data_IF_372046298079
#
_entry.id   IF_372046298079
#
_cell.length_a   1.000
_cell.length_b   1.000
_cell.length_c   1.000
_cell.angle_alpha   90.00
_cell.angle_beta   90.00
_cell.angle_gamma   90.00
#
_symmetry.space_group_name_H-M   'P 1'
#
loop_
_entity.id
_entity.type
_entity.pdbx_description
1 polymer ?
#
# COMPACT_ATOMS: atom_id res chain seq x y z
N UNK A 1 9.66 6.06 4.03
CA UNK A 1 10.21 7.51 3.88
C UNK A 1 11.86 7.73 4.36
N UNK A 2 12.57 8.28 3.72
CA UNK A 2 13.65 8.63 3.60
C UNK A 2 13.49 9.72 4.77
N UNK A 3 14.49 9.61 5.74
CA UNK A 3 14.52 10.45 7.00
C UNK A 3 16.01 11.47 6.51
N UNK A 4 16.19 12.71 5.74
CA UNK A 4 17.25 13.36 5.69
C UNK A 4 18.46 13.92 6.98
N UNK A 5 17.63 14.32 7.56
CA UNK A 5 18.21 14.31 8.70
C UNK A 5 18.12 13.92 9.82
N UNK A 6 18.98 13.81 10.97
CA UNK A 6 18.65 13.69 12.43
C UNK A 6 18.29 14.51 13.29
N UNK A 7 17.85 14.98 12.79
CA UNK A 7 17.22 16.37 13.80
C UNK A 7 15.69 16.78 12.64
N UNK A 8 14.58 17.55 13.39
CA UNK A 8 12.93 17.74 12.50
C UNK A 8 12.90 18.81 13.80
N UNK A 9 13.12 20.20 12.44
CA UNK A 9 12.53 21.35 13.33
C UNK A 9 11.38 21.79 13.33
N UNK A 10 10.62 21.00 12.96
CA UNK A 10 9.35 21.54 12.83
C UNK A 10 7.95 20.26 13.77
N UNK A 11 7.22 20.57 14.28
CA UNK A 11 6.35 19.58 15.16
C UNK A 11 5.74 18.70 14.22
N UNK A 12 5.58 17.63 14.68
CA UNK A 12 5.29 16.12 14.63
C UNK A 12 3.76 16.08 15.05
N UNK A 13 3.02 15.66 14.36
CA UNK A 13 1.01 15.40 14.73
C UNK A 13 1.39 14.23 14.40
N UNK A 14 1.72 13.24 15.41
CA UNK A 14 1.33 11.68 15.59
C UNK A 14 -0.45 11.51 15.65
N UNK A 15 -1.06 11.09 14.72
CA UNK A 15 -2.45 11.32 14.68
C UNK A 15 -3.09 9.77 15.35
N UNK A 16 -3.46 9.61 16.79
CA UNK A 16 -3.94 8.91 17.71
C UNK A 16 -5.64 8.68 17.75
N UNK A 17 -5.97 9.44 16.64
CA UNK A 17 -7.65 8.66 16.54
C UNK A 17 -7.97 7.21 16.62
N UNK A 18 -8.14 6.71 17.53
CA UNK A 18 -8.60 5.13 17.83
C UNK A 18 -9.66 4.96 17.59
N UNK A 19 -10.48 3.68 17.45
CA UNK A 19 -11.22 3.28 17.31
C UNK A 19 -12.51 2.73 16.03
N UNK A 20 -12.98 1.32 15.80
CA UNK A 20 -13.62 0.58 14.64
C UNK A 20 -14.60 0.85 15.19
N UNK A 21 -15.83 1.27 14.62
CA UNK A 21 -17.21 1.10 14.63
C UNK A 21 -17.61 0.48 13.28
N UNK A 22 -18.50 -0.56 13.66
CA UNK A 22 -20.11 -0.60 12.58
C UNK A 22 -20.92 0.04 12.79
N UNK A 23 -21.14 0.67 11.91
CA UNK A 23 -22.31 1.88 11.94
C UNK A 23 -23.72 1.10 10.93
N UNK A 24 -23.83 0.71 10.18
CA UNK A 24 -24.42 0.12 9.39
C UNK A 24 -24.22 -1.19 8.98
N UNK A 25 -25.60 -2.44 8.81
CA UNK A 25 -25.15 -4.05 7.95
C UNK A 25 -26.24 -3.59 7.48
N UNK A 26 -26.52 -4.83 6.68
CA UNK A 26 -26.96 -5.39 5.83
C UNK A 26 -26.85 -6.96 5.64
N UNK A 27 -27.61 -8.02 5.23
CA UNK A 27 -27.21 -8.92 4.77
C UNK A 27 -25.83 -9.27 4.14
N UNK A 28 -25.48 -8.84 3.16
CA UNK A 28 -24.50 -9.23 2.51
C UNK A 28 -22.98 -7.91 3.21
N UNK A 29 -23.66 -7.03 3.32
CA UNK A 29 -22.64 -5.98 4.02
C UNK A 29 -22.27 -5.22 4.92
N UNK A 30 -21.10 -4.95 5.27
CA UNK A 30 -21.22 -4.20 6.84
C UNK A 30 -20.61 -2.65 6.14
N UNK A 31 -20.50 -1.48 6.69
CA UNK A 31 -19.99 -0.58 7.02
C UNK A 31 -19.49 0.05 8.12
N UNK A 32 -18.27 0.11 8.24
CA UNK A 32 -16.91 0.11 9.20
C UNK A 32 -16.79 1.61 9.14
N UNK A 33 -16.73 2.61 10.18
CA UNK A 33 -15.96 3.61 10.48
C UNK A 33 -14.65 3.47 11.23
N UNK A 34 -13.31 3.83 10.81
CA UNK A 34 -12.31 3.43 11.45
C UNK A 34 -11.52 5.07 11.80
N UNK A 35 -11.11 5.05 13.16
CA UNK A 35 -10.15 5.89 12.99
C UNK A 35 -9.21 5.86 12.69
N UNK A 36 -8.18 7.15 11.84
CA UNK A 36 -7.28 7.49 11.54
C UNK A 36 -5.98 6.94 11.82
N UNK A 37 -6.01 6.68 13.29
CA UNK A 37 -4.76 6.36 14.29
C UNK A 37 -4.53 4.91 14.78
N UNK A 38 -5.98 4.40 13.51
CA UNK A 38 -5.42 2.84 13.86
C UNK A 38 -4.60 1.69 13.07
N UNK A 39 -3.85 1.03 13.56
CA UNK A 39 -2.53 0.60 12.45
C UNK A 39 -3.48 -0.24 11.50
N UNK A 40 -2.89 -0.25 10.44
CA UNK A 40 -3.62 -0.68 9.37
C UNK A 40 -3.89 -2.08 9.31
N UNK A 41 -3.03 -2.94 9.68
CA UNK A 41 -2.41 -4.12 10.01
C UNK A 41 -3.61 -4.92 11.17
N UNK A 42 -3.66 -4.20 11.92
CA UNK A 42 -4.72 -4.52 13.29
C UNK A 42 -6.38 -4.24 12.86
N UNK A 43 -6.49 -3.20 11.59
CA UNK A 43 -7.77 -3.08 11.07
C UNK A 43 -7.81 -4.43 10.11
N UNK A 44 -7.28 -4.82 9.20
CA UNK A 44 -7.22 -5.70 8.47
C UNK A 44 -7.03 -7.35 9.29
N UNK A 45 -6.48 -7.25 10.30
CA UNK A 45 -6.73 -8.44 11.03
C UNK A 45 -8.02 -8.38 11.93
N UNK A 46 -8.67 -7.41 12.59
CA UNK A 46 -10.00 -7.60 12.71
C UNK A 46 -11.22 -7.72 11.73
N UNK A 47 -11.13 -6.99 10.63
CA UNK A 47 -11.84 -7.60 9.43
C UNK A 47 -11.63 -9.00 9.39
N UNK A 48 -10.91 -9.98 9.51
CA UNK A 48 -10.43 -10.90 9.06
C UNK A 48 -11.53 -11.99 10.71
N UNK A 49 -11.09 -11.43 11.37
CA UNK A 49 -11.59 -11.87 12.64
C UNK A 49 -12.83 -12.16 12.84
N UNK A 50 -13.77 -10.80 12.04
CA UNK A 50 -14.79 -11.29 11.52
C UNK A 50 -15.72 -11.37 10.90
N UNK A 51 -14.93 -11.79 9.92
CA UNK A 51 -15.02 -12.73 8.32
C UNK A 51 -15.52 -11.73 7.66
N UNK A 52 -15.22 -9.89 7.47
CA UNK A 52 -15.25 -8.92 6.60
C UNK A 52 -14.30 -9.26 5.90
N UNK A 53 -14.60 -9.21 4.18
CA UNK A 53 -13.64 -9.25 3.17
C UNK A 53 -13.83 -7.89 2.26
N UNK A 54 -12.78 -8.10 1.85
CA UNK A 54 -12.04 -6.91 1.36
C UNK A 54 -11.09 -5.88 0.92
N UNK A 55 -10.38 -6.58 2.73
CA UNK A 55 -9.02 -5.45 2.49
C UNK A 55 -7.69 -6.69 2.78
N UNK A 56 -8.06 -7.75 2.97
CA UNK A 56 -7.40 -8.96 3.05
C UNK A 56 -6.00 -8.97 2.03
N UNK A 57 -6.12 -8.30 0.74
CA UNK A 57 -5.13 -8.44 -0.16
C UNK A 57 -4.01 -7.83 0.15
N UNK A 58 -4.27 -6.84 1.51
CA UNK A 58 -3.83 -5.05 1.58
C UNK A 58 -3.26 -5.72 2.66
N UNK A 59 -3.26 -6.75 3.57
CA UNK A 59 -2.48 -7.05 4.61
C UNK A 59 -0.67 -6.89 5.10
N UNK A 60 -0.36 -6.48 5.84
CA UNK A 60 0.83 -6.27 6.16
C UNK A 60 1.56 -5.06 5.43
N UNK A 61 0.89 -4.35 5.30
CA UNK A 61 1.20 -2.74 4.65
C UNK A 61 1.37 -2.12 6.02
N UNK A 62 2.83 -1.37 5.83
CA UNK A 62 3.09 -0.77 6.99
C UNK A 62 1.94 0.56 6.93
N UNK A 63 1.59 1.28 8.12
CA UNK A 63 1.03 2.71 8.11
C UNK A 63 -0.07 2.64 9.51
N UNK A 64 -1.05 3.95 9.50
CA UNK A 64 -2.24 3.70 10.07
C UNK A 64 -3.76 3.82 8.50
N UNK A 65 -4.51 3.80 9.22
CA UNK A 65 -5.67 3.61 8.43
C UNK A 65 -5.66 5.24 7.38
N UNK A 66 -5.47 6.59 7.98
CA UNK A 66 -5.90 7.80 7.79
C UNK A 66 -4.31 7.38 6.63
N UNK A 67 -3.93 7.17 6.99
CA UNK A 67 -2.32 7.00 5.56
C UNK A 67 -3.18 6.22 4.56
N UNK A 68 -3.86 5.56 4.31
CA UNK A 68 -4.09 4.46 3.15
C UNK A 68 -5.00 5.39 1.85
N UNK A 69 -5.74 6.17 2.30
CA UNK A 69 -6.32 6.66 1.45
C UNK A 69 -5.50 7.86 0.55
N UNK A 70 -4.22 8.23 1.58
CA UNK A 70 -3.87 9.46 0.86
C UNK A 70 -2.79 9.13 -0.38
N UNK A 71 -2.38 7.69 -1.25
CA UNK A 71 -1.81 7.18 -2.11
C UNK A 71 -2.26 5.91 -2.48
N UNK A 72 -3.75 5.81 -1.97
CA UNK A 72 -4.54 4.65 -2.30
C UNK A 72 -3.28 3.58 -2.62
N UNK A 73 -3.47 3.10 -1.43
CA UNK A 73 -2.48 1.89 -1.02
C UNK A 73 -3.13 0.46 -1.88
N UNK A 74 -2.35 -0.44 -2.74
CA UNK A 74 -2.71 -1.09 -3.31
C UNK A 74 -1.57 -2.23 -3.35
N UNK A 75 -1.70 -3.95 -3.24
CA UNK A 75 -0.85 -5.03 -3.60
C UNK A 75 -2.04 -5.81 -3.82
N UNK A 76 -1.24 -7.00 -4.80
CA UNK A 76 -2.22 -8.03 -4.74
C UNK A 76 -3.53 -7.95 -5.87
N UNK A 77 -3.15 -7.19 -6.69
CA UNK A 77 -4.79 -6.96 -7.41
C UNK A 77 -5.79 -6.22 -6.74
N UNK A 78 -5.75 -5.76 -5.52
CA UNK A 78 -6.73 -4.74 -4.37
C UNK A 78 -5.69 -3.48 -4.85
N UNK A 79 -6.63 -2.19 -4.41
CA UNK A 79 -6.60 -1.01 -3.79
C UNK A 79 -7.90 -0.66 -2.92
N UNK A 80 -7.27 0.28 -1.65
CA UNK A 80 -7.98 0.56 -0.63
C UNK A 80 -8.90 1.64 -1.37
N UNK A 81 -8.93 2.36 -2.24
CA UNK A 81 -10.50 2.60 -3.27
C UNK A 81 -11.17 1.94 -3.84
N UNK A 82 -11.31 0.60 -3.40
CA UNK A 82 -12.16 -0.71 -3.62
C UNK A 82 -13.41 -0.67 -2.84
N UNK A 83 -12.57 -0.68 -1.46
CA UNK A 83 -13.70 -0.68 -0.40
C UNK A 83 -13.70 0.75 0.42
N UNK A 84 -13.41 1.83 0.39
CA UNK A 84 -13.55 2.89 0.68
C UNK A 84 -14.75 3.63 0.37
N UNK A 85 -15.57 4.15 1.69
CA UNK A 85 -16.93 5.01 1.29
C UNK A 85 -16.87 6.70 1.38
N UNK A 86 -15.85 7.13 2.64
CA UNK A 86 -15.81 8.17 2.52
C UNK A 86 -14.73 8.64 3.45
N UNK A 87 -14.17 9.77 3.22
CA UNK A 87 -12.74 10.15 4.05
C UNK A 87 -13.53 11.53 4.73
N UNK A 88 -13.10 11.44 6.21
CA UNK A 88 -13.68 12.73 7.14
C UNK A 88 -12.26 13.20 7.54
N UNK A 89 -12.34 14.41 7.75
CA UNK A 89 -11.35 15.65 8.18
C UNK A 89 -11.48 16.58 8.36
N UNK A 90 -10.25 16.97 8.06
CA UNK A 90 -10.03 19.08 8.67
C UNK A 90 -9.20 19.74 7.92
N UNK A 91 -9.60 20.83 7.24
CA UNK A 91 -8.86 21.98 6.87
C UNK A 91 -7.88 22.14 7.87
N UNK A 92 -6.84 22.27 7.49
CA UNK A 92 -5.63 22.13 8.50
C UNK A 92 -5.41 24.00 9.45
N UNK A 93 -5.84 24.55 8.18
CA UNK A 93 -5.81 25.91 8.36
C UNK A 93 -6.98 26.81 9.07
N UNK A 94 -8.14 26.47 8.77
CA UNK A 94 -8.97 27.01 9.47
C UNK A 94 -10.08 25.70 10.17
N UNK A 95 -9.43 24.41 10.57
CA UNK A 95 -9.79 23.61 11.46
C UNK A 95 -11.42 23.66 10.86
N UNK A 96 -12.01 23.21 9.30
CA UNK A 96 -13.58 23.11 8.81
C UNK A 96 -13.09 21.70 8.57
N UNK A 97 -14.18 21.20 9.24
CA UNK A 97 -14.76 19.86 8.61
C UNK A 97 -15.23 19.63 7.54
N UNK A 98 -14.71 18.19 7.07
CA UNK A 98 -15.15 18.02 5.14
C UNK A 98 -15.61 16.59 5.31
N UNK A 99 -16.35 15.86 5.33
CA UNK A 99 -16.49 14.47 4.41
C UNK A 99 -16.56 14.48 2.75
N UNK A 100 -15.06 13.11 2.75
CA UNK A 100 -15.18 13.34 0.80
C UNK A 100 -15.83 11.84 0.57
N UNK A 101 -16.62 11.49 -0.07
CA UNK A 101 -17.15 10.74 -0.80
C UNK A 101 -16.20 9.66 -1.77
N UNK A 102 -16.10 8.95 -1.94
CA UNK A 102 -15.22 7.80 -2.78
C UNK A 102 -14.62 8.70 -3.95
N UNK A 103 -15.83 9.44 -4.95
CA UNK A 103 -15.71 9.43 -6.40
C UNK A 103 -14.75 11.18 -5.85
N UNK A 104 -15.11 11.79 -5.14
CA UNK A 104 -14.46 13.13 -4.81
C UNK A 104 -13.20 13.21 -3.99
N UNK A 105 -12.45 11.93 -3.46
CA UNK A 105 -11.35 11.50 -3.36
C UNK A 105 -9.92 11.51 -4.69
N UNK A 106 -10.91 11.38 -5.73
CA UNK A 106 -10.17 11.53 -6.48
C UNK A 106 -9.18 10.16 -7.05
N UNK A 107 -9.17 9.07 -6.42
CA UNK A 107 -8.50 7.99 -6.58
C UNK A 107 -7.73 7.73 -8.03
N UNK A 108 -6.52 7.12 -7.69
CA UNK A 108 -6.29 6.75 -9.12
C UNK A 108 -4.40 6.05 -8.42
N UNK A 109 -3.69 5.81 -9.54
CA UNK A 109 -2.90 4.71 -9.27
C UNK A 109 -1.81 5.22 -8.48
N UNK A 110 -1.41 4.94 -7.17
CA UNK A 110 -0.46 5.30 -5.82
C UNK A 110 -1.21 7.08 -5.22
N UNK A 111 -2.28 7.56 -5.84
CA UNK A 111 -2.93 8.64 -5.78
C UNK A 111 -3.80 8.96 -5.31
N UNK A 112 -4.16 10.16 -4.63
CA UNK A 112 -5.88 10.94 -4.70
C UNK A 112 -5.71 11.91 -4.36
N UNK A 113 -6.74 12.98 -4.20
CA UNK A 113 -6.76 14.35 -3.80
C UNK A 113 -5.97 15.07 -2.59
N UNK A 114 -6.26 14.02 -1.51
CA UNK A 114 -5.33 14.43 -0.63
C UNK A 114 -3.67 14.42 -0.63
N UNK A 115 -2.74 13.61 -1.72
CA UNK A 115 -1.74 13.90 -2.20
C UNK A 115 -1.64 15.03 -3.25
N UNK A 116 -2.21 15.20 -3.89
CA UNK A 116 -2.23 15.89 -5.17
C UNK A 116 -2.61 17.44 -4.23
N UNK A 117 -3.86 17.77 -4.72
CA UNK A 117 -4.86 19.37 -4.24
C UNK A 117 -4.38 19.65 -2.98
N UNK A 118 -4.85 18.71 -1.95
CA UNK A 118 -4.93 18.84 -0.67
C UNK A 118 -3.95 18.36 0.25
N UNK A 119 -2.74 18.34 -0.83
CA UNK A 119 -1.44 18.04 -0.11
C UNK A 119 -0.96 18.70 1.23
N UNK A 120 -0.57 18.50 2.25
CA UNK A 120 -0.67 19.37 3.46
C UNK A 120 -1.46 20.72 4.10
N UNK A 121 -2.95 20.40 3.38
CA UNK A 121 -4.11 21.34 3.47
C UNK A 121 -5.26 20.35 4.49
N UNK A 122 -5.40 19.36 4.65
CA UNK A 122 -6.01 18.11 5.33
C UNK A 122 -5.44 17.17 5.50
N UNK A 123 -6.30 17.24 7.03
CA UNK A 123 -5.67 16.17 7.79
C UNK A 123 -7.03 15.21 7.79
N UNK A 124 -6.78 14.02 7.91
CA UNK A 124 -7.93 12.70 7.45
C UNK A 124 -8.09 12.59 9.31
N UNK A 125 -8.83 12.63 9.50
CA UNK A 125 -9.16 12.06 11.02
C UNK A 125 -9.75 10.91 10.88
N UNK A 126 -10.85 10.04 9.83
CA UNK A 126 -11.86 8.92 10.16
C UNK A 126 -11.62 8.45 8.63
N UNK A 127 -11.65 7.30 8.05
CA UNK A 127 -12.22 6.67 6.95
C UNK A 127 -13.57 5.82 7.42
N UNK A 128 -14.55 5.95 6.09
CA UNK A 128 -15.70 4.45 6.26
C UNK A 128 -15.26 3.60 4.96
N UNK A 129 -15.32 2.35 5.43
CA UNK A 129 -15.26 1.56 4.57
C UNK A 129 -16.15 0.59 4.42
N UNK A 130 -16.81 0.16 3.24
CA UNK A 130 -18.00 -1.51 3.06
C UNK A 130 -16.90 -2.59 2.91
N UNK A 131 -17.42 -3.67 3.36
CA UNK A 131 -16.74 -4.51 3.36
C UNK A 131 -17.55 -5.56 3.20
N UNK A 132 -17.69 -6.74 2.66
CA UNK A 132 -18.28 -8.36 2.24
C UNK A 132 -18.68 -9.11 3.55
N UNK A 133 -19.99 -9.46 3.83
CA UNK A 133 -19.98 -10.25 4.86
C UNK A 133 -19.81 -11.58 4.78
N UNK A 134 -20.26 -11.85 3.53
CA UNK A 134 -20.30 -13.40 2.57
C UNK A 134 -19.99 -12.86 1.40
N UNK A 135 -20.32 -14.27 0.60
CA UNK A 135 -20.00 -14.30 -1.11
C UNK A 135 -18.68 -13.46 -1.15
N UNK A 136 -17.62 -13.87 -0.30
CA UNK A 136 -16.67 -12.77 -0.98
C UNK A 136 -15.79 -12.49 -2.09
N UNK A 137 -15.55 -11.68 -2.75
CA UNK A 137 -14.82 -11.66 -4.14
C UNK A 137 -13.20 -11.68 -3.61
N UNK A 138 -12.94 -13.30 -3.83
CA UNK A 138 -11.86 -13.70 -4.02
C UNK A 138 -10.91 -13.23 -4.75
N UNK A 139 -9.64 -12.36 -4.76
CA UNK A 139 -8.70 -12.03 -6.00
C UNK A 139 -7.40 -12.97 -5.28
N UNK A 140 -6.99 -13.82 -6.02
CA UNK A 140 -5.67 -14.78 -6.17
C UNK A 140 -5.30 -14.94 -7.56
N UNK A 141 -5.67 -14.02 -8.39
CA UNK A 141 -4.90 -13.77 -9.75
C UNK A 141 -3.28 -13.62 -10.07
N UNK A 142 -3.25 -12.82 -9.15
CA UNK A 142 -1.44 -12.38 -8.77
C UNK A 142 -0.73 -13.62 -9.12
N UNK A 143 0.62 -14.17 -9.72
CA UNK A 143 1.37 -15.09 -9.64
C UNK A 143 1.71 -15.75 -8.43
N UNK A 144 2.55 -15.05 -8.00
CA UNK A 144 3.02 -15.24 -6.67
C UNK A 144 2.01 -15.96 -5.50
N UNK A 145 0.85 -14.97 -5.81
CA UNK A 145 -0.36 -16.00 -4.68
C UNK A 145 -0.75 -17.70 -5.55
N UNK A 146 -1.22 -17.28 -6.90
CA UNK A 146 -1.74 -18.41 -7.73
C UNK A 146 -0.26 -19.48 -6.81
N UNK A 147 0.81 -19.58 -7.24
CA UNK A 147 2.32 -20.13 -6.94
C UNK A 147 1.65 -20.59 -5.76
N UNK A 148 1.96 -20.10 -4.71
CA UNK A 148 1.20 -20.29 -3.44
C UNK A 148 0.58 -21.41 -2.57
N UNK A 149 -1.07 -20.63 -3.40
CA UNK A 149 -1.80 -21.54 -3.32
C UNK A 149 -2.40 -23.14 -3.77
N UNK A 150 -1.18 -22.89 -4.91
CA UNK A 150 -0.78 -24.43 -5.54
C UNK A 150 -0.21 -25.21 -4.53
N UNK A 151 0.58 -24.65 -4.03
CA UNK A 151 1.81 -25.78 -3.33
C UNK A 151 1.16 -26.11 -1.82
N UNK A 152 0.38 -25.17 -1.47
CA UNK A 152 -0.64 -25.60 -0.42
C UNK A 152 -1.31 -26.34 -0.44
N UNK A 153 -1.98 -26.81 -1.40
CA UNK A 153 -2.97 -27.48 -2.32
C UNK A 153 -4.43 -26.84 -1.74
N UNK A 154 -4.68 -25.15 -1.73
CA UNK A 154 -5.74 -24.78 -1.40
C UNK A 154 -6.47 -24.38 -2.82
N UNK A 155 -7.44 -24.80 -3.38
CA UNK A 155 -8.37 -24.52 -4.70
C UNK A 155 -9.14 -23.88 -4.15
N UNK A 156 -10.22 -23.74 -3.13
CA UNK A 156 -10.87 -22.93 -2.63
C UNK A 156 -10.81 -21.86 -1.71
N UNK A 157 -9.58 -20.74 -1.85
CA UNK A 157 -9.56 -19.75 -0.54
C UNK A 157 -10.53 -19.43 -0.38
N UNK A 158 -10.48 -18.67 1.08
CA UNK A 158 -11.31 -18.26 1.99
C UNK A 158 -10.31 -17.19 2.15
N UNK A 159 -11.15 -15.64 2.83
CA UNK A 159 -10.34 -14.59 3.08
C UNK A 159 -9.35 -14.34 3.87
N UNK A 160 -8.83 -15.84 4.72
CA UNK A 160 -8.20 -16.00 5.39
C UNK A 160 -7.17 -16.59 5.15
N UNK A 161 -7.44 -17.29 4.05
CA UNK A 161 -5.99 -18.17 3.17
C UNK A 161 -5.11 -16.84 2.32
N UNK A 162 -6.00 -16.02 1.68
CA UNK A 162 -5.64 -14.91 0.97
C UNK A 162 -4.41 -14.45 2.17
N UNK A 163 -5.32 -13.66 2.89
CA UNK A 163 -4.11 -13.30 3.78
C UNK A 163 -3.12 -13.73 4.57
N UNK A 164 -3.21 -14.69 4.56
CA UNK A 164 -2.09 -16.06 5.29
C UNK A 164 -0.82 -15.82 4.07
N UNK A 165 -1.48 -16.37 3.01
CA UNK A 165 -0.40 -16.26 2.06
C UNK A 165 0.02 -15.48 1.41
N UNK A 166 -0.31 -14.14 1.41
CA UNK A 166 0.44 -12.74 1.12
C UNK A 166 1.21 -12.57 2.17
N UNK A 167 0.59 -12.39 3.59
CA UNK A 167 1.57 -12.64 4.35
C UNK A 167 3.26 -13.63 4.33
N UNK A 168 2.72 -14.48 4.05
CA UNK A 168 4.26 -15.59 3.86
C UNK A 168 4.64 -15.02 2.43
N UNK A 169 4.30 -14.35 1.68
CA UNK A 169 4.60 -13.29 0.55
C UNK A 169 5.98 -12.87 1.01
N UNK A 170 5.06 -11.49 1.93
CA UNK A 170 5.73 -10.45 2.01
C UNK A 170 6.91 -10.56 3.14
N UNK A 171 6.68 -11.72 4.18
CA UNK A 171 7.54 -11.77 5.05
C UNK A 171 8.62 -12.57 4.23
N UNK A 172 8.63 -13.57 3.28
CA UNK A 172 9.85 -13.38 2.29
C UNK A 172 10.62 -12.41 1.68
N UNK A 173 9.68 -12.18 1.09
CA UNK A 173 10.63 -11.13 0.05
C UNK A 173 10.76 -9.33 1.05
N UNK A 174 10.38 -8.99 1.83
CA UNK A 174 10.50 -7.85 2.12
C UNK A 174 11.22 -8.05 4.12
N UNK A 175 12.41 -7.42 3.95
CA UNK A 175 13.04 -7.17 4.63
C UNK A 175 12.13 -6.44 6.57
N UNK A 176 12.66 -7.61 7.59
CA UNK A 176 11.83 -6.92 8.43
C UNK A 176 12.22 -5.57 9.14
N UNK A 177 11.79 -4.22 8.94
CA UNK A 177 11.77 -3.20 9.18
C UNK A 177 12.02 -2.45 10.33
N UNK A 178 12.29 -3.53 11.40
CA UNK A 178 12.46 -3.24 13.04
C UNK A 178 13.74 -4.07 12.83
N UNK A 179 14.33 -4.81 12.43
CA UNK A 179 15.69 -4.90 11.94
C UNK A 179 16.72 -4.16 10.96
N UNK A 180 16.02 -4.07 9.66
CA UNK A 180 16.85 -3.39 9.01
C UNK A 180 15.65 -1.97 8.63
N UNK A 181 16.03 -1.06 8.46
CA UNK A 181 15.42 0.08 8.46
C UNK A 181 14.90 0.41 6.85
N UNK A 182 13.98 0.50 6.41
CA UNK A 182 13.91 0.49 4.87
C UNK A 182 12.96 1.83 4.32
N UNK A 183 12.80 1.95 3.23
CA UNK A 183 12.05 2.99 2.81
C UNK A 183 11.09 2.83 1.86
N UNK A 184 11.01 1.10 1.31
CA UNK A 184 9.53 0.66 1.00
C UNK A 184 10.38 0.83 -0.57
N UNK A 185 9.38 0.38 -1.36
CA UNK A 185 9.08 1.08 -3.03
C UNK A 185 9.24 2.38 -2.90
N UNK A 186 10.78 2.88 -3.57
CA UNK A 186 10.85 4.17 -3.77
C UNK A 186 10.19 4.76 -4.85
N UNK A 187 10.19 3.95 -5.98
CA UNK A 187 9.66 4.92 -7.34
C UNK A 187 8.50 3.83 -7.60
N UNK A 188 7.48 4.68 -8.39
CA UNK A 188 6.34 3.99 -9.20
C UNK A 188 6.59 3.42 -9.68
N UNK A 189 5.95 2.05 -10.19
CA UNK A 189 6.21 1.38 -11.96
C UNK A 189 5.48 2.70 -13.03
N UNK A 190 6.41 2.98 -13.79
CA UNK A 190 5.84 4.41 -14.48
C UNK A 190 5.30 3.65 -15.64
N UNK A 191 4.31 4.72 -15.91
CA UNK A 191 3.23 4.47 -17.08
C UNK A 191 3.87 5.04 -18.19
N UNK A 192 4.29 4.53 -19.42
CA UNK A 192 4.57 4.74 -20.89
C UNK A 192 3.28 4.83 -21.75
N UNK A 193 4.26 5.98 -22.77
CA UNK A 193 3.04 5.49 -24.17
C UNK A 193 3.93 4.19 -24.87
N UNK A 194 2.54 3.55 -26.05
CA UNK A 194 3.07 2.35 -26.18
C UNK A 194 4.33 2.36 -27.36
N UNK A 195 4.30 3.65 -27.83
CA UNK A 195 5.41 3.65 -28.77
C UNK A 195 7.05 4.04 -28.53
N UNK A 196 6.80 4.70 -26.69
CA UNK A 196 8.04 4.54 -26.38
C UNK A 196 8.11 3.39 -25.63
N UNK A 197 7.03 2.02 -25.71
CA UNK A 197 7.74 0.86 -24.72
C UNK A 197 8.30 0.19 -26.38
N UNK A 198 7.79 0.09 -27.23
CA UNK A 198 8.33 -0.65 -28.65
C UNK A 198 9.68 0.27 -29.04
N UNK A 199 9.96 1.22 -28.73
CA UNK A 199 11.25 2.10 -28.68
C UNK A 199 12.66 1.23 -27.83
N UNK A 200 11.86 0.81 -26.90
CA UNK A 200 12.87 0.44 -25.52
C UNK A 200 13.29 -1.43 -25.69
N UNK A 201 11.82 -2.06 -26.42
CA UNK A 201 12.28 -3.34 -26.68
C UNK A 201 13.17 -3.73 -27.51
N UNK A 202 13.44 -2.76 -28.39
CA UNK A 202 14.44 -3.02 -29.52
C UNK A 202 15.80 -3.12 -28.77
N UNK A 203 16.20 -2.63 -27.71
CA UNK A 203 17.12 -3.06 -26.67
C UNK A 203 17.24 -3.74 -25.43
N UNK A 204 15.84 -4.08 -25.51
CA UNK A 204 15.50 -5.00 -24.35
C UNK A 204 14.32 -5.83 -24.57
N UNK A 205 14.89 -7.33 -24.95
CA UNK A 205 13.72 -7.88 -25.41
C UNK A 205 12.61 -8.80 -24.50
N UNK A 206 13.20 -8.55 -23.34
CA UNK A 206 12.33 -9.00 -21.92
C UNK A 206 12.30 -8.00 -21.53
N UNK A 207 11.29 -6.77 -22.07
CA UNK A 207 10.91 -5.99 -21.08
C UNK A 207 9.38 -6.93 -20.06
N UNK A 208 9.36 -6.85 -18.78
CA UNK A 208 7.97 -6.95 -18.39
C UNK A 208 7.09 -6.25 -18.13
N UNK A 209 5.53 -6.20 -18.68
CA UNK A 209 5.09 -5.41 -18.76
C UNK A 209 3.74 -5.51 -18.61
N UNK A 210 3.15 -4.52 -18.23
CA UNK A 210 1.44 -4.74 -17.95
C UNK A 210 0.68 -3.56 -18.64
N UNK A 211 -0.13 -4.23 -19.62
CA UNK A 211 -0.65 -3.12 -20.71
C UNK A 211 -2.11 -2.55 -19.76
N UNK A 212 -2.04 -1.04 -19.94
CA UNK A 212 -3.16 -0.48 -19.03
C UNK A 212 -4.26 -0.42 -19.37
N UNK A 213 -4.16 0.11 -21.00
CA UNK A 213 -4.95 0.75 -22.10
C UNK A 213 -4.35 -0.01 -23.37
N UNK A 214 -5.13 0.62 -24.77
CA UNK A 214 -4.51 0.28 -26.15
C UNK A 214 -3.17 1.27 -26.27
N UNK A 215 -3.17 2.21 -25.41
CA UNK A 215 -2.27 3.29 -25.36
C UNK A 215 -1.21 3.33 -24.49
N UNK A 216 -1.14 2.72 -23.29
CA UNK A 216 -0.24 3.08 -22.52
C UNK A 216 0.08 1.45 -21.66
N UNK A 217 1.43 1.33 -21.37
CA UNK A 217 2.15 0.23 -21.14
C UNK A 217 3.20 0.54 -19.32
N UNK A 218 2.30 0.08 -18.59
CA UNK A 218 3.10 -0.25 -16.90
C UNK A 218 4.68 -0.84 -16.72
N UNK A 219 5.86 -0.40 -16.70
CA UNK A 219 6.82 -1.00 -16.66
C UNK A 219 7.15 -0.90 -15.17
N UNK A 220 8.03 -2.44 -14.48
CA UNK A 220 7.91 -3.01 -12.90
C UNK A 220 9.53 -1.64 -12.91
N UNK A 221 9.11 -1.16 -11.76
CA UNK A 221 10.45 -0.05 -11.25
C UNK A 221 11.54 -0.97 -10.70
N UNK A 222 11.43 -1.97 -10.15
CA UNK A 222 12.58 -3.24 -9.89
C UNK A 222 13.12 -3.33 -11.38
N UNK A 223 12.47 -3.73 -12.52
CA UNK A 223 13.10 -4.25 -13.36
C UNK A 223 14.00 -2.97 -13.53
N UNK A 224 13.84 -1.83 -14.23
CA UNK A 224 14.52 -0.74 -14.72
C UNK A 224 15.95 -0.07 -13.28
N UNK A 225 15.80 -0.46 -12.13
CA UNK A 225 16.93 -0.80 -11.15
C UNK A 225 18.24 -1.86 -11.30
N UNK A 226 17.58 -2.68 -12.00
CA UNK A 226 17.91 -3.76 -12.43
C UNK A 226 18.64 -3.80 -13.71
N UNK A 227 18.20 -3.18 -14.73
CA UNK A 227 18.98 -3.59 -15.51
C UNK A 227 19.61 -2.33 -15.68
N UNK A 228 19.56 -1.08 -15.14
CA UNK A 228 20.88 -0.23 -14.63
C UNK A 228 21.91 -0.70 -13.84
N UNK A 229 22.21 -2.20 -13.52
CA UNK A 229 22.63 -2.42 -12.72
C UNK A 229 22.64 -2.09 -10.82
N UNK A 230 21.91 -1.30 -10.49
CA UNK A 230 22.03 -0.95 -9.36
C UNK A 230 21.68 -1.97 -8.20
N UNK A 231 21.34 -3.12 -8.82
CA UNK A 231 20.51 -4.25 -7.44
C UNK A 231 22.03 -4.88 -6.92
N UNK A 232 22.36 -4.24 -5.69
CA UNK A 232 23.62 -4.76 -4.42
C UNK A 232 24.65 -3.58 -4.61
N UNK A 233 24.16 -2.30 -5.19
CA UNK A 233 25.05 -1.41 -4.72
C UNK A 233 24.30 -0.86 -3.65
N UNK A 234 25.84 -0.64 -2.90
CA UNK A 234 25.95 0.18 -1.44
C UNK A 234 26.73 1.63 -1.46
N UNK A 235 25.80 2.14 -1.45
CA UNK A 235 25.98 3.68 -1.78
C UNK A 235 26.21 4.55 0.05
N UNK A 236 27.11 4.42 0.76
CA UNK A 236 27.28 5.20 2.22
C UNK A 236 26.56 3.71 2.78
N UNK A 237 25.44 4.04 4.00
CA UNK A 237 24.76 3.45 4.40
C UNK A 237 23.46 3.00 3.72
N UNK A 238 23.24 3.31 2.75
CA UNK A 238 22.06 3.02 1.76
C UNK A 238 22.49 2.02 0.52
N UNK A 239 21.41 1.23 0.12
CA UNK A 239 21.34 0.08 -0.63
C UNK A 239 20.13 -0.48 -0.92
N UNK A 240 20.29 -1.25 -2.18
CA UNK A 240 19.06 -1.35 -2.78
C UNK A 240 19.34 -2.99 -2.60
N UNK A 241 17.73 -3.76 -1.59
CA UNK A 241 18.06 -4.80 -1.44
C UNK A 241 18.12 -5.95 -2.34
N UNK A 242 18.95 -7.18 -2.18
CA UNK A 242 19.22 -8.54 -3.31
C UNK A 242 17.99 -9.17 -3.71
N UNK A 243 16.72 -9.08 -2.74
CA UNK A 243 15.80 -9.79 -3.37
C UNK A 243 14.80 -8.95 -3.55
N UNK A 244 14.61 -7.72 -3.54
CA UNK A 244 13.79 -6.53 -4.02
C UNK A 244 14.18 -5.03 -3.97
N UNK A 245 13.89 -4.65 -5.35
CA UNK A 245 14.83 -3.22 -5.72
C UNK A 245 13.85 -2.30 -4.96
N UNK A 246 13.92 -2.65 -3.12
CA UNK A 246 13.14 -1.54 -2.53
C UNK A 246 14.94 -1.07 -2.04
N UNK A 247 15.03 0.26 -1.62
CA UNK A 247 16.05 1.17 -0.93
C UNK A 247 16.33 0.63 0.59
N UNK A 248 17.28 -0.10 1.01
CA UNK A 248 17.28 0.08 2.74
C UNK A 248 18.27 1.36 3.06
N UNK A 249 18.19 1.68 4.06
CA UNK A 249 18.65 2.84 4.47
C UNK A 249 19.68 1.34 6.11
N UNK A 250 20.84 0.86 5.70
CA UNK A 250 21.77 0.47 6.68
C UNK A 250 21.75 1.90 7.82
N UNK A 251 20.33 1.76 9.29
CA UNK A 251 21.05 2.85 9.95
C UNK A 251 22.62 2.67 10.33
N UNK A 252 23.28 3.98 10.46
CA UNK A 252 24.55 3.67 11.46
C UNK A 252 24.15 3.10 12.47
N UNK A 253 25.21 2.05 13.32
CA UNK A 253 24.83 1.73 14.44
C UNK A 253 24.57 2.51 15.29
N UNK A 254 23.53 2.50 16.61
CA UNK A 254 23.35 3.39 17.00
C UNK A 254 24.27 2.61 18.43
N UNK A 255 25.42 2.99 18.10
CA UNK A 255 26.49 3.62 19.18
C UNK A 255 25.73 4.45 20.08
N UNK A 256 25.60 4.42 21.27
CA UNK A 256 25.44 4.84 22.31
C UNK A 256 24.77 6.49 22.53
N UNK A 257 23.13 6.49 22.78
CA UNK A 257 22.79 7.69 23.77
C UNK A 257 22.76 7.41 24.93
N UNK A 258 23.95 7.36 25.62
CA UNK A 258 23.85 7.60 27.38
C UNK A 258 23.30 8.77 27.75
#
# INVERSE_FOLDING_TARGET
>A
MLFKSTFIEKPVFKIQIKGIKIYKENENEVYVSVGAGVNWDDFVLWCLDNNFGGVENLISIPGNVGGAPIQNIGAYGREVKDTIVSCEGLFIKNLKQKTFTNSECNFNYRTSVFKDKLKNLFAITKVTFVLTKNNHLIFSEYESVKSLLKNHNITNPSIIDIANIIKEIRDFKLPNYKVIGNAGSFFKNPIIDKEKFEKLKLNFELIPSYYIDESNVKIPAAWLIEACGYKKIIYNNVSVHSNLSLIHISEPTRQEAI
#
